data_IF_356929466596
#
_entry.id   IF_356929466596
#
_cell.length_a   1.000
_cell.length_b   1.000
_cell.length_c   1.000
_cell.angle_alpha   90.00
_cell.angle_beta   90.00
_cell.angle_gamma   90.00
#
_symmetry.space_group_name_H-M   'P 1'
#
loop_
_entity.id
_entity.type
_entity.pdbx_description
1 polymer ?
#
# COMPACT_ATOMS: atom_id res chain seq x y z
N UNK A 1 -25.46 4.51 8.33
CA UNK A 1 -24.66 4.20 6.94
C UNK A 1 -23.85 3.54 7.52
N UNK A 2 -23.59 2.25 7.40
CA UNK A 2 -22.28 1.05 7.35
C UNK A 2 -21.13 1.50 6.67
N UNK A 3 -20.39 1.72 7.55
CA UNK A 3 -18.94 1.51 6.17
C UNK A 3 -18.81 0.66 4.97
N UNK A 4 -19.65 -0.22 5.03
CA UNK A 4 -19.93 -1.16 4.31
C UNK A 4 -20.67 -0.85 2.70
N UNK A 5 -21.60 0.22 3.08
CA UNK A 5 -22.61 0.97 1.99
C UNK A 5 -21.25 1.97 1.60
N UNK A 6 -20.84 2.23 2.05
CA UNK A 6 -19.65 3.70 1.49
C UNK A 6 -18.91 2.84 1.00
N UNK A 7 -17.95 1.75 0.67
CA UNK A 7 -17.13 1.13 0.57
C UNK A 7 -17.74 0.63 -0.47
N UNK A 8 -18.96 -0.03 -0.78
CA UNK A 8 -20.18 -0.42 -1.59
C UNK A 8 -20.11 0.53 -3.15
N UNK A 9 -20.40 1.83 -2.72
CA UNK A 9 -20.85 3.06 -3.20
C UNK A 9 -19.98 3.36 -4.01
N UNK A 10 -18.42 3.72 -3.50
CA UNK A 10 -17.12 3.89 -3.93
C UNK A 10 -16.45 3.14 -5.00
N UNK A 11 -16.87 1.60 -4.41
CA UNK A 11 -16.74 0.40 -6.10
C UNK A 11 -17.54 0.44 -7.01
N UNK A 12 -18.72 0.73 -6.61
CA UNK A 12 -19.58 0.50 -7.89
C UNK A 12 -19.27 1.96 -8.95
N UNK A 13 -18.98 2.96 -8.09
CA UNK A 13 -18.39 4.01 -8.88
C UNK A 13 -17.03 3.70 -9.61
N UNK A 14 -16.30 3.16 -8.94
CA UNK A 14 -15.47 2.50 -9.64
C UNK A 14 -15.48 1.55 -10.88
N UNK A 15 -16.59 1.37 -11.15
CA UNK A 15 -16.79 0.16 -12.42
C UNK A 15 -17.14 -1.01 -11.54
N UNK A 16 -17.20 -1.30 -10.39
CA UNK A 16 -17.55 -2.60 -10.05
C UNK A 16 -16.29 -3.57 -9.58
N UNK A 17 -15.04 -3.30 -9.52
CA UNK A 17 -14.00 -3.99 -8.99
C UNK A 17 -13.05 -2.92 -8.77
N UNK A 18 -12.39 -3.39 -7.68
CA UNK A 18 -10.99 -2.83 -7.29
C UNK A 18 -9.41 -3.38 -8.27
N UNK A 19 -8.74 -2.22 -9.00
CA UNK A 19 -7.84 -2.54 -9.62
C UNK A 19 -6.82 -3.41 -9.23
N UNK A 20 -6.67 -3.05 -7.90
CA UNK A 20 -5.27 -3.27 -6.94
C UNK A 20 -4.85 -4.76 -7.21
N UNK A 21 -5.54 -6.13 -7.63
CA UNK A 21 -5.36 -6.94 -7.80
C UNK A 21 -4.90 -7.54 -9.51
N UNK A 22 -5.67 -7.19 -10.51
CA UNK A 22 -4.99 -7.11 -11.63
C UNK A 22 -3.79 -6.23 -12.02
N UNK A 23 -3.52 -5.17 -11.24
CA UNK A 23 -2.17 -4.18 -11.60
C UNK A 23 -0.89 -4.98 -10.60
N UNK A 24 -0.94 -5.64 -9.57
CA UNK A 24 -0.37 -6.34 -8.67
C UNK A 24 0.28 -7.52 -9.61
N UNK A 25 -0.35 -8.37 -9.95
CA UNK A 25 -0.69 -9.24 -11.13
C UNK A 25 0.06 -9.15 -12.43
N UNK A 26 0.14 -7.92 -12.91
CA UNK A 26 0.29 -7.14 -14.04
C UNK A 26 2.05 -7.17 -13.87
N UNK A 27 2.34 -6.26 -12.76
CA UNK A 27 3.39 -6.22 -11.80
C UNK A 27 4.50 -7.79 -11.81
N UNK A 28 3.50 -8.51 -11.16
CA UNK A 28 4.24 -9.55 -10.67
C UNK A 28 5.13 -10.31 -12.00
N UNK A 29 4.22 -10.12 -13.33
CA UNK A 29 4.47 -11.13 -14.65
C UNK A 29 5.40 -9.70 -15.09
N UNK A 30 5.51 -8.48 -15.26
CA UNK A 30 6.85 -7.85 -15.47
C UNK A 30 7.73 -8.09 -14.80
N UNK A 31 7.89 -7.82 -13.37
CA UNK A 31 9.17 -8.20 -12.78
C UNK A 31 9.75 -9.68 -13.34
N UNK A 32 8.73 -10.66 -12.99
CA UNK A 32 9.20 -12.07 -13.50
C UNK A 32 10.14 -11.90 -14.93
N UNK A 33 9.61 -11.47 -15.95
CA UNK A 33 10.33 -11.17 -17.21
C UNK A 33 11.82 -10.42 -16.91
N UNK A 34 11.43 -9.24 -16.47
CA UNK A 34 12.51 -8.26 -16.16
C UNK A 34 13.59 -9.16 -15.85
N UNK A 35 13.39 -9.72 -14.25
CA UNK A 35 14.01 -11.20 -13.84
C UNK A 35 14.92 -12.17 -14.59
N UNK A 36 14.06 -12.58 -15.56
CA UNK A 36 14.13 -13.92 -16.14
C UNK A 36 15.63 -13.09 -17.05
N UNK A 37 15.29 -11.70 -17.82
CA UNK A 37 16.43 -11.23 -18.67
C UNK A 37 17.56 -10.97 -17.56
N UNK A 38 17.87 -11.09 -16.48
CA UNK A 38 18.82 -10.71 -15.56
C UNK A 38 19.33 -11.80 -15.23
N UNK A 39 18.86 -13.32 -15.91
CA UNK A 39 19.10 -14.59 -15.69
C UNK A 39 19.17 -15.37 -14.16
N UNK A 40 17.61 -14.66 -14.05
CA UNK A 40 17.40 -15.35 -12.79
C UNK A 40 15.79 -15.87 -12.98
N UNK A 41 16.01 -17.13 -13.44
CA UNK A 41 14.61 -17.84 -13.30
C UNK A 41 13.51 -18.11 -11.45
N UNK A 42 12.88 -16.83 -11.71
CA UNK A 42 11.54 -16.74 -10.34
C UNK A 42 10.28 -17.13 -10.52
N UNK A 43 9.50 -17.69 -9.85
CA UNK A 43 8.38 -17.64 -9.32
C UNK A 43 7.53 -16.43 -8.82
N UNK A 44 6.01 -15.69 -9.45
CA UNK A 44 6.07 -14.59 -8.05
C UNK A 44 5.38 -15.27 -7.52
N UNK A 45 4.74 -15.04 -6.24
CA UNK A 45 3.81 -15.14 -5.36
C UNK A 45 3.03 -14.40 -4.86
N UNK A 46 1.98 -13.69 -5.06
CA UNK A 46 0.89 -13.07 -5.10
C UNK A 46 0.29 -13.14 -3.45
N UNK A 47 1.13 -12.40 -1.98
CA UNK A 47 0.58 -12.69 -0.93
C UNK A 47 -0.45 -11.24 -0.44
N UNK A 48 -2.06 -11.47 -0.37
CA UNK A 48 -2.46 -10.63 0.14
C UNK A 48 -3.21 -10.55 1.50
N UNK A 49 -2.53 -9.34 2.13
CA UNK A 49 -3.32 -9.34 3.83
C UNK A 49 -4.89 -9.82 4.33
N UNK A 50 -5.92 -9.04 2.76
CA UNK A 50 -7.47 -8.83 3.57
C UNK A 50 -7.92 -9.44 2.34
N UNK A 51 -7.38 -9.57 1.03
CA UNK A 51 -8.53 -10.06 0.34
C UNK A 51 -7.49 -11.06 -0.30
N UNK A 52 -8.68 -11.96 -1.38
CA UNK A 52 -7.86 -13.11 -2.71
C UNK A 52 -6.69 -12.52 -3.56
N UNK A 53 -5.70 -13.48 -3.81
CA UNK A 53 -5.17 -14.53 -3.13
C UNK A 53 -4.67 -14.03 -1.72
N UNK A 54 -4.95 -14.72 -0.44
CA UNK A 54 -4.65 -14.60 1.08
C UNK A 54 -3.35 -15.24 0.75
N UNK A 55 -2.24 -14.37 1.84
CA UNK A 55 -1.11 -14.63 2.37
C UNK A 55 -1.32 -16.54 2.14
N UNK A 56 -2.14 -17.04 3.20
CA UNK A 56 -2.21 -18.45 3.25
C UNK A 56 -2.15 -19.42 2.09
N UNK A 57 -3.15 -18.96 0.97
CA UNK A 57 -2.78 -19.61 -0.66
C UNK A 57 -2.05 -19.36 -1.09
N UNK A 58 -0.95 -17.95 -1.06
CA UNK A 58 0.50 -18.15 -1.32
C UNK A 58 1.40 -19.32 -0.55
N UNK A 59 1.30 -18.93 0.84
CA UNK A 59 1.99 -19.76 1.32
C UNK A 59 1.90 -21.67 1.01
N UNK A 60 0.74 -21.87 0.39
CA UNK A 60 0.48 -23.35 0.28
C UNK A 60 0.26 -23.46 -1.23
N UNK A 61 0.80 -22.32 -2.04
CA UNK A 61 1.60 -22.81 -3.36
C UNK A 61 2.75 -22.63 -3.28
N UNK A 62 3.67 -22.06 -2.48
CA UNK A 62 4.71 -21.98 -2.35
C UNK A 62 5.35 -23.28 -1.79
N UNK A 63 4.83 -23.92 -1.19
CA UNK A 63 4.87 -25.74 -0.67
C UNK A 63 4.96 -26.59 -1.62
N UNK A 64 3.87 -26.30 -2.32
CA UNK A 64 3.29 -27.32 -3.48
C UNK A 64 4.04 -27.11 -4.53
N UNK A 65 5.02 -25.96 -4.73
CA UNK A 65 5.91 -25.95 -5.99
C UNK A 65 7.06 -26.16 -5.47
N UNK A 66 7.42 -26.24 -4.49
CA UNK A 66 8.95 -26.78 -3.30
C UNK A 66 9.45 -25.65 -3.70
N UNK A 67 9.29 -24.42 -3.60
CA UNK A 67 10.24 -23.33 -4.15
C UNK A 67 10.66 -23.01 -2.02
N UNK A 68 12.52 -23.33 -2.25
CA UNK A 68 12.92 -23.27 -0.93
C UNK A 68 13.60 -21.99 -0.73
N UNK A 69 13.53 -20.77 -1.38
CA UNK A 69 14.80 -20.06 -1.58
C UNK A 69 13.32 -18.78 -1.87
N UNK A 70 13.15 -17.83 -0.87
CA UNK A 70 12.07 -16.67 -1.03
C UNK A 70 12.71 -15.26 -1.20
N UNK A 71 12.22 -14.20 -2.07
CA UNK A 71 12.53 -12.66 -1.54
C UNK A 71 11.27 -12.18 -1.84
N UNK A 72 11.38 -12.22 0.23
CA UNK A 72 9.85 -11.28 0.07
C UNK A 72 9.81 -9.79 0.26
N UNK A 73 9.09 -9.13 -0.69
CA UNK A 73 8.95 -8.15 -1.64
C UNK A 73 7.96 -7.45 -0.64
N UNK A 74 7.73 -6.33 -0.04
CA UNK A 74 6.38 -5.96 0.32
C UNK A 74 5.87 -4.73 -0.98
N UNK A 75 5.25 -4.58 -1.68
CA UNK A 75 4.54 -3.59 -2.64
C UNK A 75 4.62 -2.05 -1.96
N UNK A 76 4.47 -2.07 -0.65
CA UNK A 76 4.86 -0.56 0.13
C UNK A 76 6.16 -0.23 0.12
N UNK A 77 6.92 0.94 -0.73
CA UNK A 77 7.41 1.51 -0.82
C UNK A 77 8.65 2.23 0.71
N UNK A 78 7.63 2.75 1.30
CA UNK A 78 8.01 3.17 2.85
C UNK A 78 7.48 1.84 4.06
N UNK A 79 7.96 1.18 4.82
CA UNK A 79 7.89 0.76 6.12
C UNK A 79 7.02 1.33 6.79
N UNK A 80 5.73 0.59 7.16
CA UNK A 80 4.92 0.78 8.58
C UNK A 80 4.73 -0.69 8.94
N UNK A 81 4.73 -0.28 10.57
CA UNK A 81 4.10 -1.66 11.32
C UNK A 81 2.66 -1.84 11.31
N UNK A 82 1.42 -0.79 11.14
CA UNK A 82 0.66 -1.26 10.58
C UNK A 82 0.14 -2.24 9.22
N UNK A 83 1.47 -2.20 8.24
CA UNK A 83 1.36 -2.55 6.58
C UNK A 83 2.29 -3.75 6.24
N UNK A 84 3.32 -3.36 6.10
CA UNK A 84 4.52 -4.55 5.84
C UNK A 84 4.69 -5.02 6.91
N UNK A 85 4.95 -4.58 8.28
CA UNK A 85 4.92 -5.18 9.57
C UNK A 85 4.26 -5.99 9.92
N UNK A 86 3.06 -5.86 9.48
CA UNK A 86 1.84 -6.73 9.83
C UNK A 86 1.61 -7.86 8.83
N UNK A 87 2.28 -7.45 7.44
CA UNK A 87 2.22 -8.70 6.43
C UNK A 87 3.56 -9.80 6.60
N UNK A 88 4.49 -9.33 7.35
CA UNK A 88 5.72 -9.80 7.65
C UNK A 88 5.41 -10.94 8.71
N UNK A 89 4.99 -10.18 9.64
CA UNK A 89 4.36 -11.08 10.94
C UNK A 89 3.57 -12.44 10.82
N UNK A 90 2.65 -12.26 9.92
CA UNK A 90 1.98 -13.54 9.38
C UNK A 90 2.59 -14.62 8.15
N UNK A 91 3.62 -13.91 7.60
CA UNK A 91 4.47 -14.86 6.69
C UNK A 91 5.34 -15.28 7.53
N UNK A 92 5.85 -14.74 8.64
CA UNK A 92 7.28 -15.16 9.36
C UNK A 92 6.58 -16.72 10.21
N UNK A 93 5.45 -16.54 10.90
CA UNK A 93 4.45 -17.39 11.74
C UNK A 93 4.85 -18.53 10.53
N UNK A 94 3.80 -18.36 8.83
CA UNK A 94 3.54 -19.31 8.60
C UNK A 94 4.71 -20.47 7.84
N UNK A 95 6.02 -19.17 7.44
CA UNK A 95 6.72 -20.25 6.84
C UNK A 95 7.84 -20.80 8.15
N UNK A 96 7.95 -20.28 9.34
CA UNK A 96 9.02 -20.85 10.52
C UNK A 96 8.55 -21.90 11.27
N UNK A 97 6.85 -21.61 11.44
CA UNK A 97 6.53 -22.95 12.91
C UNK A 97 5.94 -23.80 11.85
N UNK A 98 6.44 -24.57 10.35
CA UNK A 98 6.11 -25.58 9.79
C UNK A 98 7.78 -26.41 9.42
N UNK A 99 7.85 -27.25 10.69
CA UNK A 99 9.12 -28.21 10.58
C UNK A 99 9.29 -28.84 9.09
N UNK A 100 8.60 -28.79 8.57
CA UNK A 100 8.54 -29.85 7.10
C UNK A 100 8.82 -28.80 5.64
N UNK A 101 8.87 -27.36 5.80
CA UNK A 101 9.11 -26.61 5.00
C UNK A 101 10.44 -25.16 5.37
N UNK A 102 11.65 -25.77 5.29
CA UNK A 102 12.59 -24.88 5.49
C UNK A 102 13.17 -24.41 4.80
N UNK A 103 12.07 -23.00 4.24
CA UNK A 103 12.47 -21.87 3.55
C UNK A 103 14.03 -21.41 3.78
N UNK A 104 14.55 -21.07 3.12
CA UNK A 104 15.33 -19.70 3.26
C UNK A 104 14.96 -18.26 2.72
N UNK A 105 14.30 -17.16 3.41
CA UNK A 105 13.89 -16.18 2.79
C UNK A 105 14.98 -15.09 2.86
N UNK A 106 15.01 -13.84 2.08
CA UNK A 106 15.31 -12.78 2.42
C UNK A 106 14.35 -11.63 2.46
N UNK A 107 14.29 -10.66 3.01
CA UNK A 107 13.47 -9.38 3.41
C UNK A 107 13.53 -8.43 2.53
N UNK A 108 12.79 -7.75 1.71
CA UNK A 108 13.38 -6.08 1.11
C UNK A 108 12.63 -5.58 2.22
N UNK A 109 13.30 -4.57 3.82
CA UNK A 109 12.19 -4.06 4.72
C UNK A 109 11.62 -2.94 3.87
N UNK A 110 12.16 -1.88 3.28
CA UNK A 110 11.97 -0.79 2.75
C UNK A 110 12.71 -0.39 1.06
N UNK A 111 12.02 0.39 0.79
CA UNK A 111 12.71 0.50 -0.96
C UNK A 111 12.23 2.19 -1.45
N UNK A 112 11.69 3.06 -0.72
CA UNK A 112 11.24 4.46 -0.69
C UNK A 112 12.30 5.23 -1.64
N UNK A 113 13.91 4.97 -0.86
CA UNK A 113 14.65 6.09 -1.59
C UNK A 113 15.70 5.32 -2.53
N UNK A 114 15.37 4.58 -3.57
CA UNK A 114 15.79 4.00 -4.67
C UNK A 114 15.67 4.78 -5.97
N UNK A 115 17.41 4.72 -6.18
CA UNK A 115 16.88 5.62 -7.24
C UNK A 115 15.64 5.52 -8.31
N UNK A 116 16.41 4.18 -8.71
CA UNK A 116 14.91 3.86 -9.88
C UNK A 116 13.41 3.86 -9.26
N UNK A 117 13.00 4.00 -8.35
CA UNK A 117 11.94 4.04 -7.93
C UNK A 117 11.53 5.90 -7.69
N UNK A 118 12.53 6.03 -7.23
CA UNK A 118 12.61 8.04 -7.08
C UNK A 118 12.30 8.28 -8.95
N UNK A 119 13.35 8.12 -9.88
CA UNK A 119 13.35 8.79 -11.11
C UNK A 119 11.97 8.23 -11.91
N UNK A 120 11.17 7.27 -11.92
CA UNK A 120 10.05 6.53 -12.03
C UNK A 120 8.72 7.60 -11.80
N UNK A 121 9.01 7.68 -10.35
CA UNK A 121 8.36 8.59 -9.92
C UNK A 121 8.22 9.85 -10.16
N UNK A 122 9.58 10.75 -10.34
CA UNK A 122 9.49 11.71 -11.03
C UNK A 122 9.15 11.65 -12.26
N UNK A 123 10.04 11.05 -13.42
CA UNK A 123 9.13 11.31 -14.72
C UNK A 123 7.41 11.02 -15.11
N UNK A 124 7.14 10.22 -13.74
CA UNK A 124 5.20 10.28 -13.92
C UNK A 124 4.94 11.64 -14.06
N UNK A 125 5.44 12.33 -12.77
CA UNK A 125 4.90 13.45 -12.30
C UNK A 125 5.43 14.54 -13.29
N UNK A 126 6.57 14.39 -14.21
CA UNK A 126 6.83 15.30 -15.42
C UNK A 126 5.58 14.74 -16.40
N UNK A 127 5.36 13.80 -16.85
CA UNK A 127 4.63 13.43 -17.65
C UNK A 127 2.93 14.14 -17.29
N UNK A 128 2.32 14.08 -16.44
CA UNK A 128 1.81 14.56 -15.72
C UNK A 128 1.70 16.07 -15.49
N UNK A 129 2.68 16.70 -15.80
CA UNK A 129 3.23 18.18 -15.88
C UNK A 129 2.35 18.57 -17.29
N UNK A 130 3.11 18.12 -18.25
CA UNK A 130 3.14 18.19 -19.06
C UNK A 130 2.26 18.13 -19.84
N UNK A 131 0.79 17.38 -19.28
CA UNK A 131 -0.61 17.65 -19.39
C UNK A 131 -1.25 18.66 -19.26
N UNK A 132 -0.78 19.52 -18.47
CA UNK A 132 -1.20 21.05 -17.88
C UNK A 132 -1.08 22.01 -19.01
N UNK A 133 -1.96 23.13 -19.40
CA UNK A 133 -1.72 23.88 -20.18
C UNK A 133 -1.00 24.85 -19.48
N UNK A 134 -0.04 25.33 -20.49
CA UNK A 134 0.93 26.02 -19.90
C UNK A 134 1.00 27.42 -19.50
N UNK A 135 -0.36 28.23 -19.80
CA UNK A 135 -0.89 29.55 -19.21
C UNK A 135 -1.14 28.76 -17.41
N UNK A 136 -1.29 27.71 -17.04
CA UNK A 136 -2.25 26.83 -15.80
C UNK A 136 -0.96 26.76 -15.40
N UNK A 137 0.18 26.54 -15.83
CA UNK A 137 1.47 26.09 -15.04
C UNK A 137 2.20 27.04 -13.75
N UNK A 138 1.86 28.57 -14.19
CA UNK A 138 1.93 29.22 -13.50
C UNK A 138 1.72 29.86 -11.64
N UNK A 139 0.91 28.87 -11.59
CA UNK A 139 0.25 29.16 -10.23
C UNK A 139 0.09 27.29 -9.84
N UNK A 140 1.06 26.46 -10.18
CA UNK A 140 1.05 24.98 -10.46
C UNK A 140 2.01 24.42 -8.62
N UNK A 141 0.89 24.21 -8.05
CA UNK A 141 1.60 23.39 -6.85
C UNK A 141 1.37 22.19 -6.91
N UNK A 142 2.52 20.93 -6.06
CA UNK A 142 2.71 19.58 -5.84
C UNK A 142 2.20 19.48 -4.69
N UNK A 143 1.20 18.81 -4.46
CA UNK A 143 0.68 18.22 -3.51
C UNK A 143 1.08 16.64 -3.04
N UNK A 144 1.54 16.82 -2.76
CA UNK A 144 2.38 15.03 -2.00
C UNK A 144 1.42 13.95 -0.92
N UNK A 145 0.07 12.70 -1.23
CA UNK A 145 -0.24 12.84 -0.64
C UNK A 145 -0.03 10.90 -0.27
N UNK A 146 -0.41 10.90 0.91
CA UNK A 146 -0.23 9.51 1.33
C UNK A 146 -0.90 8.89 2.18
N UNK A 147 -0.98 7.49 2.48
CA UNK A 147 -2.05 7.25 3.31
C UNK A 147 -1.83 7.82 4.88
N UNK A 148 -2.86 8.56 5.33
CA UNK A 148 -3.23 8.70 7.36
C UNK A 148 -2.95 7.49 8.05
N UNK A 149 -1.73 7.75 8.59
CA UNK A 149 -1.78 6.36 9.98
C UNK A 149 -2.04 6.90 11.59
N UNK A 150 -2.55 6.75 12.53
CA UNK A 150 -2.73 7.36 13.67
C UNK A 150 -1.51 7.78 14.41
N UNK A 151 -1.37 8.56 14.82
CA UNK A 151 -0.04 9.47 15.03
C UNK A 151 0.60 8.63 16.45
N UNK A 152 0.02 7.92 17.58
CA UNK A 152 0.08 7.19 18.47
C UNK A 152 1.30 5.81 17.65
N UNK A 153 1.24 5.41 16.43
CA UNK A 153 2.12 4.32 15.65
C UNK A 153 3.47 5.14 15.72
N UNK A 154 3.66 6.25 15.13
CA UNK A 154 5.01 7.31 15.31
C UNK A 154 5.43 7.42 16.53
N UNK A 155 4.40 8.53 17.54
CA UNK A 155 4.85 8.65 18.61
C UNK A 155 4.75 7.92 19.49
N UNK A 156 4.26 6.62 19.35
CA UNK A 156 4.41 6.13 20.72
C UNK A 156 5.43 4.53 20.37
N UNK A 157 5.16 4.19 19.35
CA UNK A 157 5.71 2.88 18.08
C UNK A 157 6.70 2.65 17.50
N UNK A 158 7.74 4.28 17.62
CA UNK A 158 8.65 4.41 16.52
C UNK A 158 8.53 4.11 15.19
N UNK A 159 7.13 3.95 14.71
CA UNK A 159 6.91 3.62 13.20
C UNK A 159 7.63 4.66 12.59
N UNK A 160 8.29 4.40 11.26
CA UNK A 160 9.31 5.27 10.89
C UNK A 160 8.58 5.40 9.40
N UNK A 161 7.13 5.41 9.39
CA UNK A 161 6.68 5.60 7.79
C UNK A 161 6.42 7.24 7.25
N UNK A 162 6.57 8.07 8.63
CA UNK A 162 6.27 9.72 8.27
C UNK A 162 7.46 10.32 7.83
N UNK A 163 8.64 9.79 8.74
CA UNK A 163 9.81 9.99 8.26
C UNK A 163 9.88 9.61 6.68
N UNK A 164 9.91 8.27 6.74
CA UNK A 164 10.51 7.86 5.16
C UNK A 164 9.68 8.54 3.75
N UNK A 165 7.71 8.74 4.30
CA UNK A 165 7.77 9.66 3.54
C UNK A 165 8.10 10.87 2.99
N UNK A 166 8.03 11.82 4.19
CA UNK A 166 8.50 13.03 3.94
C UNK A 166 10.02 12.94 3.71
N UNK A 167 11.26 11.57 3.84
CA UNK A 167 12.38 11.60 2.86
C UNK A 167 11.80 11.21 1.42
N UNK A 168 10.74 10.54 0.90
CA UNK A 168 10.45 9.99 -0.30
C UNK A 168 10.11 11.57 -1.06
N UNK A 169 9.34 12.51 -0.64
CA UNK A 169 8.74 13.91 -1.11
C UNK A 169 10.12 14.67 -1.39
N UNK A 170 11.03 14.64 -0.63
CA UNK A 170 12.41 15.21 -0.85
C UNK A 170 13.55 14.96 -1.67
N UNK A 171 13.55 13.34 -1.92
CA UNK A 171 14.18 12.98 -3.04
C UNK A 171 13.41 12.82 -4.39
N UNK A 172 12.55 12.98 -4.31
CA UNK A 172 11.51 13.04 -5.32
C UNK A 172 11.33 14.02 -6.38
N UNK A 173 11.25 15.24 -5.29
CA UNK A 173 11.55 16.93 -5.89
C UNK A 173 13.19 17.10 -5.89
N UNK A 174 14.00 16.23 -5.46
CA UNK A 174 15.43 16.68 -6.06
C UNK A 174 15.67 15.97 -7.63
N UNK A 175 15.11 14.89 -7.73
CA UNK A 175 14.85 14.58 -9.28
C UNK A 175 14.33 15.82 -9.90
N UNK A 176 12.68 16.18 -9.75
CA UNK A 176 12.13 16.84 -10.48
C UNK A 176 13.17 18.23 -11.14
N UNK A 177 13.99 18.50 -9.73
CA UNK A 177 14.90 19.93 -9.90
C UNK A 177 15.66 19.93 -10.84
N UNK A 178 16.25 18.37 -10.63
CA UNK A 178 17.00 17.92 -11.91
C UNK A 178 16.64 17.79 -13.35
N UNK A 179 15.72 17.56 -13.65
CA UNK A 179 14.76 17.87 -14.79
C UNK A 179 14.38 18.99 -15.42
N UNK A 180 14.68 20.01 -14.14
CA UNK A 180 14.14 21.73 -14.77
C UNK A 180 12.95 21.73 -14.23
N UNK A 181 12.51 21.19 -13.32
CA UNK A 181 11.42 21.27 -12.56
C UNK A 181 11.09 21.61 -11.51
N UNK A 182 10.74 22.85 -10.94
CA UNK A 182 10.99 23.36 -9.70
C UNK A 182 9.82 24.14 -9.65
N UNK A 183 8.62 23.36 -8.61
CA UNK A 183 7.36 23.63 -8.63
C UNK A 183 7.40 23.96 -6.83
N UNK A 184 6.48 24.79 -5.70
CA UNK A 184 6.17 24.65 -4.96
C UNK A 184 5.31 23.48 -4.40
N UNK A 185 5.39 22.54 -3.53
CA UNK A 185 5.51 21.24 -2.99
C UNK A 185 4.96 21.04 -1.72
N UNK A 186 3.90 20.69 -1.17
CA UNK A 186 3.82 19.86 -0.11
C UNK A 186 3.32 19.02 0.40
N UNK A 187 3.18 18.15 1.74
CA UNK A 187 3.13 16.69 2.00
C UNK A 187 1.83 16.73 2.85
N UNK A 188 1.23 15.96 2.13
CA UNK A 188 -0.21 15.77 3.30
C UNK A 188 -0.78 14.27 3.54
N UNK A 189 -1.74 13.68 4.26
CA UNK A 189 -1.90 12.59 4.68
C UNK A 189 -3.37 12.82 4.54
N UNK A 190 -4.07 11.37 3.76
CA UNK A 190 -5.56 11.06 2.98
C UNK A 190 -6.23 9.67 4.40
N UNK A 191 -7.03 9.71 4.00
CA UNK A 191 -8.06 8.56 4.57
C UNK A 191 -7.69 8.49 6.65
N UNK A 192 -8.41 9.54 6.61
CA UNK A 192 -8.22 9.38 7.94
C UNK A 192 -9.36 9.06 8.66
N UNK A 193 -9.63 7.84 9.30
CA UNK A 193 -10.77 7.01 9.24
C UNK A 193 -10.63 6.51 10.94
N UNK A 194 -11.41 7.02 11.33
CA UNK A 194 -11.80 6.36 12.68
C UNK A 194 -13.00 7.21 13.88
N UNK A 195 -13.18 6.64 14.75
CA UNK A 195 -13.80 7.77 15.85
C UNK A 195 -12.98 9.45 16.16
N UNK A 196 -13.46 9.98 16.23
CA UNK A 196 -13.06 11.47 16.16
C UNK A 196 -11.81 12.12 17.24
N UNK A 197 -11.28 10.85 18.45
CA UNK A 197 -10.68 10.28 19.39
C UNK A 197 -9.36 10.59 19.30
N UNK A 198 -9.09 9.57 18.03
CA UNK A 198 -8.28 8.98 16.95
C UNK A 198 -7.32 9.88 16.65
N UNK A 199 -5.96 10.67 16.86
CA UNK A 199 -5.36 11.37 16.29
C UNK A 199 -4.47 11.09 14.91
N UNK A 200 -4.49 11.67 13.54
CA UNK A 200 -4.12 10.88 12.48
C UNK A 200 -2.84 12.00 12.48
N UNK A 201 -1.97 11.36 11.59
CA UNK A 201 -0.82 12.01 10.88
C UNK A 201 -1.79 13.69 10.16
N UNK A 202 -1.02 14.51 10.39
CA UNK A 202 -1.48 16.12 9.82
C UNK A 202 -0.33 16.98 9.12
N UNK A 203 -0.35 17.25 8.40
CA UNK A 203 -1.77 17.84 7.66
C UNK A 203 -2.43 16.66 6.77
N UNK A 204 -3.80 17.24 6.74
CA UNK A 204 -5.14 15.80 6.24
C UNK A 204 -4.66 16.62 4.99
N UNK A 205 -5.24 16.21 3.66
CA UNK A 205 -4.46 16.56 2.18
C UNK A 205 -6.39 17.62 2.17
N UNK A 206 -7.26 17.27 2.60
CA UNK A 206 -8.13 17.94 2.81
C UNK A 206 -7.98 19.28 3.27
N UNK A 207 -7.40 19.36 4.25
CA UNK A 207 -7.28 20.67 5.21
C UNK A 207 -5.84 21.39 4.28
N UNK A 208 -4.93 20.89 3.68
CA UNK A 208 -4.00 21.62 2.86
C UNK A 208 -4.92 21.63 1.57
N UNK A 209 -5.66 20.92 0.63
CA UNK A 209 -6.30 21.56 -0.38
C UNK A 209 -7.02 22.96 -0.03
N UNK A 210 -7.83 22.94 0.88
CA UNK A 210 -8.41 24.41 1.26
C UNK A 210 -7.69 25.57 1.67
N UNK A 211 -6.45 25.64 2.58
CA UNK A 211 -5.12 26.58 2.16
C UNK A 211 -4.67 26.69 1.04
N UNK A 212 -4.63 25.79 -0.09
CA UNK A 212 -3.82 26.26 -1.21
C UNK A 212 -4.58 26.79 -1.92
N UNK A 213 -6.18 26.75 -2.05
CA UNK A 213 -7.27 27.49 -2.57
C UNK A 213 -7.32 28.99 -2.12
N UNK A 214 -7.14 28.87 -0.46
CA UNK A 214 -7.43 30.31 0.10
C UNK A 214 -6.07 31.56 0.17
N UNK A 215 -4.51 30.56 -0.59
CA UNK A 215 -3.78 31.10 -1.36
C UNK A 215 -3.29 31.37 -2.56
N UNK A 216 -4.84 31.58 -3.53
CA UNK A 216 -4.41 31.29 -4.92
C UNK A 216 -4.11 30.88 -5.68
N UNK A 217 -3.55 29.60 -5.40
CA UNK A 217 -3.28 28.07 -6.29
C UNK A 217 -4.49 27.88 -6.63
N UNK A 218 -4.30 28.34 -8.34
CA UNK A 218 -5.41 27.50 -9.18
C UNK A 218 -4.77 26.14 -10.29
N UNK A 219 -3.79 25.49 -10.10
CA UNK A 219 -3.71 24.60 -10.48
C UNK A 219 -3.23 23.46 -9.50
N UNK A 220 -3.74 22.71 -9.31
CA UNK A 220 -3.08 21.25 -8.43
C UNK A 220 -2.50 20.04 -8.97
N UNK A 221 -1.42 19.53 -8.74
CA UNK A 221 -1.24 18.24 -8.97
C UNK A 221 -1.03 17.39 -8.19
N UNK A 222 -2.06 16.43 -7.62
CA UNK A 222 -1.80 15.26 -6.71
C UNK A 222 -0.77 13.91 -6.86
N UNK A 223 0.25 13.82 -6.15
CA UNK A 223 0.40 12.93 -6.63
C UNK A 223 0.45 11.91 -5.53
N UNK A 224 0.52 10.52 -5.75
CA UNK A 224 0.08 9.57 -4.37
C UNK A 224 1.49 8.77 -4.66
N UNK A 225 1.80 9.20 -3.14
CA UNK A 225 3.45 8.44 -3.17
C UNK A 225 3.89 7.55 -2.63
N UNK A 226 2.70 7.09 -1.52
CA UNK A 226 2.66 5.83 -0.60
C UNK A 226 2.16 4.85 -1.44
N UNK A 227 1.76 4.61 -2.72
CA UNK A 227 1.23 3.23 -3.70
C UNK A 227 2.04 3.63 -4.23
N UNK A 228 2.28 2.32 -5.07
CA UNK A 228 2.57 2.48 -6.83
C UNK A 228 1.38 1.23 -7.37
N UNK A 229 0.09 1.50 -7.06
CA UNK A 229 -0.92 0.60 -7.81
C UNK A 229 -2.06 1.50 -7.68
N UNK A 230 -3.01 1.22 -8.05
CA UNK A 230 -4.59 2.14 -8.15
C UNK A 230 -5.04 1.30 -7.22
N UNK A 231 -5.88 1.68 -6.28
CA UNK A 231 -6.68 0.97 -5.27
C UNK A 231 -8.07 1.89 -4.83
N UNK A 232 -9.00 2.17 -3.50
CA UNK A 232 -10.21 2.91 -3.93
C UNK A 232 -9.58 3.91 -3.37
N UNK A 233 -8.43 4.15 -2.81
CA UNK A 233 -8.26 5.79 -2.31
C UNK A 233 -8.21 6.45 -3.03
N UNK A 234 -7.04 6.68 -4.22
CA UNK A 234 -6.72 6.74 -5.36
C UNK A 234 -8.20 7.02 -6.90
N UNK A 235 -8.56 5.84 -6.73
CA UNK A 235 -10.20 6.28 -7.53
C UNK A 235 -11.20 6.91 -6.88
N UNK A 236 -11.70 6.92 -5.71
CA UNK A 236 -12.61 7.53 -5.79
C UNK A 236 -12.13 8.95 -4.07
N UNK A 237 -11.09 8.71 -3.45
CA UNK A 237 -10.62 9.88 -2.47
C UNK A 237 -10.28 10.88 -3.36
N UNK A 238 -8.96 10.91 -4.41
CA UNK A 238 -8.50 11.67 -5.09
C UNK A 238 -9.01 11.76 -6.57
N UNK A 239 -9.73 11.08 -6.88
CA UNK A 239 -10.57 11.46 -8.60
C UNK A 239 -11.73 12.03 -8.23
N UNK A 240 -12.42 11.61 -6.93
CA UNK A 240 -13.90 12.37 -7.28
C UNK A 240 -14.21 13.33 -5.79
N UNK A 241 -13.67 12.97 -4.70
CA UNK A 241 -13.52 13.59 -3.36
C UNK A 241 -12.49 15.15 -3.94
N UNK A 242 -10.95 14.60 -3.78
CA UNK A 242 -10.46 15.85 -3.67
C UNK A 242 -10.25 16.40 -5.08
N UNK A 243 -10.82 16.18 -5.93
CA UNK A 243 -10.94 16.78 -7.15
C UNK A 243 -12.27 18.08 -7.30
N UNK A 244 -13.46 17.45 -6.93
CA UNK A 244 -14.47 18.43 -6.60
C UNK A 244 -14.56 19.46 -5.38
N UNK A 245 -13.63 19.16 -4.02
CA UNK A 245 -13.21 19.83 -3.25
C UNK A 245 -11.76 20.77 -3.98
N UNK A 246 -11.35 20.43 -4.39
CA UNK A 246 -10.53 21.77 -5.60
C UNK A 246 -10.98 22.50 -6.03
N UNK A 247 -12.11 21.91 -7.33
CA UNK A 247 -13.08 22.82 -7.84
C UNK A 247 -13.95 24.18 -6.75
N UNK A 248 -14.36 23.20 -5.80
CA UNK A 248 -14.94 23.94 -4.63
C UNK A 248 -14.19 25.55 -3.73
N UNK A 249 -12.95 25.13 -3.62
CA UNK A 249 -11.96 26.25 -2.99
C UNK A 249 -11.08 27.08 -4.49
N UNK A 250 -12.19 26.71 -5.84
CA UNK A 250 -11.01 27.83 -6.90
C UNK A 250 -9.94 26.98 -7.23
N UNK A 251 -9.35 25.67 -7.42
CA UNK A 251 -8.16 25.36 -7.74
C UNK A 251 -8.79 24.65 -9.30
N UNK A 252 -8.89 25.64 -10.21
CA UNK A 252 -9.44 25.32 -11.72
C UNK A 252 -9.16 24.62 -12.79
N UNK A 253 -7.67 23.82 -12.26
CA UNK A 253 -6.77 22.61 -12.71
C UNK A 253 -6.40 22.01 -11.37
N UNK A 254 -6.89 20.26 -11.48
CA UNK A 254 -6.43 19.51 -11.28
C UNK A 254 -6.62 18.15 -11.94
N UNK A 255 -5.30 17.81 -11.38
CA UNK A 255 -4.59 16.82 -12.20
C UNK A 255 -4.06 15.86 -11.27
N UNK A 256 -4.75 14.59 -10.96
CA UNK A 256 -3.69 13.57 -10.18
C UNK A 256 -3.01 12.58 -10.94
N UNK A 257 -1.49 12.84 -10.26
CA UNK A 257 -0.55 11.80 -11.30
C UNK A 257 -0.88 10.28 -11.44
N UNK A 258 -1.00 9.27 -11.84
CA UNK A 258 -1.42 8.07 -11.63
C UNK A 258 -0.10 6.88 -11.04
N UNK A 259 -0.27 6.57 -10.19
CA UNK A 259 0.32 5.39 -10.14
C UNK A 259 1.36 4.50 -11.15
N UNK A 260 2.61 4.07 -10.39
CA UNK A 260 3.54 3.08 -10.90
C UNK A 260 3.18 1.99 -11.75
N UNK A 261 2.19 1.64 -11.21
CA UNK A 261 1.78 0.53 -12.06
C UNK A 261 2.97 -0.88 -12.37
N UNK A 262 3.07 -0.98 -14.32
CA UNK A 262 4.15 -1.52 -14.66
C UNK A 262 4.98 -0.93 -15.14
N UNK A 263 4.71 0.77 -15.36
CA UNK A 263 6.38 1.73 -15.88
C UNK A 263 7.50 0.80 -16.06
N UNK A 264 8.20 0.98 -16.85
CA UNK A 264 9.33 0.19 -17.44
C UNK A 264 10.56 0.39 -16.64
N UNK A 265 10.89 1.57 -16.08
CA UNK A 265 11.86 2.04 -15.14
C UNK A 265 11.41 1.76 -13.59
N UNK A 266 10.18 1.47 -13.34
CA UNK A 266 10.04 1.05 -11.99
C UNK A 266 9.76 -0.49 -11.79
N UNK A 267 9.86 -1.30 -12.49
CA UNK A 267 10.12 -2.86 -12.87
C UNK A 267 11.49 -2.90 -12.73
N UNK A 268 12.05 -2.29 -13.52
CA UNK A 268 13.27 -2.61 -13.64
C UNK A 268 14.53 -1.92 -11.74
N UNK A 269 13.65 -0.70 -11.73
CA UNK A 269 13.58 -0.22 -10.02
C UNK A 269 13.49 -1.98 -8.90
N UNK A 270 12.48 -2.19 -9.09
CA UNK A 270 11.94 -3.27 -8.30
C UNK A 270 12.90 -4.81 -8.52
N UNK A 271 13.18 -5.21 -9.93
CA UNK A 271 14.03 -6.30 -10.11
C UNK A 271 15.14 -6.09 -9.51
N UNK A 272 15.96 -4.53 -9.43
CA UNK A 272 17.17 -4.09 -8.90
C UNK A 272 17.24 -4.36 -7.36
N UNK A 273 15.95 -4.37 -6.47
CA UNK A 273 16.24 -4.08 -5.77
C UNK A 273 15.43 -5.68 -5.21
N UNK A 274 15.05 -6.69 -5.69
CA UNK A 274 14.91 -8.22 -5.88
C UNK A 274 16.31 -8.96 -5.92
N UNK A 275 17.12 -8.31 -6.92
CA UNK A 275 18.73 -8.70 -7.10
C UNK A 275 19.39 -8.54 -6.04
N UNK A 276 19.44 -7.46 -5.23
CA UNK A 276 20.34 -7.26 -4.32
C UNK A 276 20.03 -8.10 -3.25
N UNK A 277 18.91 -8.62 -3.45
CA UNK A 277 18.51 -9.49 -2.19
C UNK A 277 18.88 -10.84 -2.14
N UNK A 278 19.20 -11.54 -3.70
CA UNK A 278 19.90 -12.92 -3.49
C UNK A 278 20.96 -13.20 -2.80
N UNK A 279 21.70 -12.41 -2.50
CA UNK A 279 23.47 -12.68 -1.94
C UNK A 279 22.76 -13.26 -0.73
N UNK A 280 21.82 -12.50 -0.02
CA UNK A 280 21.40 -13.44 1.40
C UNK A 280 20.66 -14.72 1.51
N UNK A 281 20.31 -15.21 0.35
CA UNK A 281 19.58 -16.48 0.40
C UNK A 281 20.60 -17.43 0.03
N UNK A 282 22.16 -17.16 -0.19
CA UNK A 282 23.30 -17.94 -0.09
C UNK A 282 23.64 -18.24 1.19
N UNK A 283 22.95 -17.49 2.08
CA UNK A 283 23.69 -18.39 3.50
C UNK A 283 22.91 -18.96 4.45
N UNK A 284 23.27 -20.25 5.12
CA UNK A 284 22.17 -20.91 5.93
C UNK A 284 21.01 -20.33 6.76
N UNK A 285 20.20 -21.48 6.04
CA UNK A 285 18.92 -20.78 6.89
C UNK A 285 18.86 -20.65 8.23
N UNK A 286 18.05 -20.26 8.96
CA UNK A 286 18.25 -19.76 10.77
C UNK A 286 18.00 -21.03 11.39
N UNK A 287 17.22 -22.18 10.65
CA UNK A 287 16.90 -23.33 11.08
C UNK A 287 18.07 -23.96 10.88
N UNK A 288 19.06 -23.60 10.14
CA UNK A 288 20.31 -24.51 10.06
C UNK A 288 21.49 -24.80 10.57
N UNK A 289 21.35 -23.21 11.65
CA UNK A 289 22.65 -22.06 12.24
C UNK A 289 22.00 -23.14 13.63
N UNK A 290 21.26 -23.36 14.30
CA UNK A 290 21.22 -24.04 15.63
C UNK A 290 20.98 -26.03 15.21
N UNK A 291 21.69 -26.22 15.30
CA UNK A 291 21.56 -27.79 15.71
C UNK A 291 21.63 -28.33 17.13
N UNK A 292 20.02 -27.88 16.85
CA UNK A 292 19.19 -28.42 18.24
C UNK A 292 18.95 -27.08 19.45
N UNK A 293 19.29 -26.20 19.86
CA UNK A 293 18.98 -24.99 20.36
C UNK A 293 18.21 -24.09 19.98
N UNK A 294 17.35 -23.68 20.63
CA UNK A 294 16.90 -22.09 20.13
C UNK A 294 17.25 -21.10 20.24
N UNK A 295 17.65 -19.91 19.36
CA UNK A 295 18.14 -18.72 19.26
C UNK A 295 17.15 -18.12 19.81
N UNK A 296 17.48 -17.54 20.70
CA UNK A 296 16.64 -16.15 21.08
C UNK A 296 16.36 -15.06 19.85
N UNK A 297 15.10 -14.55 20.09
CA UNK A 297 14.27 -13.19 18.85
C UNK A 297 15.51 -12.27 18.91
N UNK A 298 16.27 -12.44 19.90
CA UNK A 298 17.73 -10.58 19.40
C UNK A 298 18.41 -10.94 18.19
N UNK A 299 18.79 -12.03 17.71
CA UNK A 299 19.30 -12.26 15.95
C UNK A 299 18.63 -12.15 15.14
N UNK A 300 17.92 -12.42 15.45
CA UNK A 300 16.71 -12.19 13.77
C UNK A 300 16.21 -10.17 13.90
N UNK A 301 16.15 -10.02 15.23
CA UNK A 301 16.20 -8.40 14.92
C UNK A 301 17.48 -7.81 14.91
N UNK A 302 19.04 -8.41 14.60
CA UNK A 302 20.12 -8.18 14.39
C UNK A 302 19.74 -7.74 12.83
N UNK A 303 19.23 -8.61 12.27
CA UNK A 303 18.87 -8.00 10.61
C UNK A 303 17.91 -6.78 10.43
N UNK A 304 17.03 -6.68 11.19
CA UNK A 304 15.79 -5.80 11.36
C UNK A 304 16.69 -4.50 12.08
N UNK A 305 17.53 -4.73 12.42
CA UNK A 305 18.55 -3.45 13.60
C UNK A 305 18.76 -2.17 12.86
N UNK A 306 18.46 -2.16 11.85
CA UNK A 306 18.26 -0.86 11.39
C UNK A 306 17.86 0.54 12.37
N UNK A 307 16.69 -0.30 13.00
CA UNK A 307 16.30 0.36 13.93
C UNK A 307 15.80 -0.18 15.45
N UNK A 308 16.21 0.11 17.15
CA UNK A 308 16.56 -0.50 17.62
C UNK A 308 15.94 -0.99 18.78
N UNK A 309 16.34 -2.16 19.01
CA UNK A 309 15.57 -3.15 20.05
C UNK A 309 15.55 -2.74 22.00
N UNK A 310 16.38 -1.45 21.94
CA UNK A 310 16.64 -1.06 23.59
C UNK A 310 15.71 0.07 23.68
N UNK A 311 15.13 0.43 22.77
CA UNK A 311 13.78 1.06 22.77
C UNK A 311 12.19 1.05 22.83
N UNK A 312 11.99 -0.42 22.72
CA UNK A 312 11.04 -1.10 22.14
C UNK A 312 10.59 -1.59 23.77
N UNK A 313 9.81 -1.15 24.63
CA UNK A 313 9.14 -2.21 25.74
C UNK A 313 8.06 -2.59 25.16
N UNK A 314 8.09 -4.00 24.67
CA UNK A 314 7.47 -4.81 24.44
C UNK A 314 5.84 -4.46 25.20
N UNK A 315 4.47 -4.04 24.77
CA UNK A 315 3.65 -3.62 25.32
C UNK A 315 3.44 -4.73 25.95
N UNK A 316 2.67 -5.01 27.64
CA UNK A 316 2.43 -6.71 27.78
C UNK A 316 1.27 -7.22 27.30
N UNK A 317 1.41 -8.22 26.72
CA UNK A 317 0.45 -8.83 26.61
C UNK A 317 -0.77 -9.13 27.46
N UNK A 318 -1.87 -8.39 27.12
CA UNK A 318 -3.12 -8.31 27.68
C UNK A 318 -3.90 -6.78 27.15
N UNK A 319 -4.93 -6.88 26.00
CA UNK A 319 -5.76 -5.76 26.06
C UNK A 319 -6.87 -5.80 26.17
N UNK A 320 -7.64 -4.91 26.21
CA UNK A 320 -9.52 -5.68 26.77
C UNK A 320 -9.46 -5.89 25.31
N UNK A 321 -11.09 -6.33 26.00
CA UNK A 321 -12.33 -7.04 25.06
C UNK A 321 -12.28 -5.95 23.51
N UNK A 322 -11.85 -6.41 22.12
CA UNK A 322 -12.26 -5.96 20.89
C UNK A 322 -11.11 -5.66 20.14
N UNK A 323 -9.80 -5.94 20.30
CA UNK A 323 -9.27 -5.31 19.42
C UNK A 323 -8.15 -6.80 19.53
N UNK A 324 -8.24 -7.56 18.69
CA UNK A 324 -6.99 -8.71 18.82
C UNK A 324 -6.38 -8.55 17.45
N UNK A 325 -5.33 -9.65 17.01
CA UNK A 325 -4.49 -9.76 15.78
C UNK A 325 -6.10 -10.37 14.77
N UNK A 326 -6.68 -11.75 15.51
CA UNK A 326 -7.93 -12.43 14.38
C UNK A 326 -9.07 -11.36 14.63
N UNK A 327 -9.54 -10.32 15.48
CA UNK A 327 -10.73 -9.68 15.40
C UNK A 327 -9.74 -9.08 14.28
N UNK A 328 -8.96 -7.96 13.93
CA UNK A 328 -8.47 -7.19 12.63
C UNK A 328 -8.98 -7.76 11.18
N UNK A 329 -8.09 -9.14 11.40
CA UNK A 329 -8.18 -10.45 10.27
C UNK A 329 -9.63 -10.65 10.18
N UNK A 330 -10.11 -10.70 10.70
CA UNK A 330 -11.66 -11.25 10.80
C UNK A 330 -12.42 -10.20 10.37
N UNK A 331 -12.58 -8.70 10.77
CA UNK A 331 -13.24 -7.82 10.51
C UNK A 331 -12.85 -7.19 9.61
N UNK A 332 -11.34 -7.24 8.19
CA UNK A 332 -10.75 -7.00 7.26
C UNK A 332 -11.50 -7.92 6.23
N UNK A 333 -11.61 -8.93 6.37
CA UNK A 333 -12.16 -9.87 5.26
C UNK A 333 -13.33 -9.82 5.48
N UNK A 334 -14.14 -9.83 6.49
CA UNK A 334 -15.94 -9.48 6.41
C UNK A 334 -16.33 -8.21 5.91
N UNK A 335 -15.52 -6.73 5.83
CA UNK A 335 -15.62 -6.21 5.01
C UNK A 335 -15.38 -6.42 3.77
N UNK A 336 -14.42 -6.62 3.24
CA UNK A 336 -14.35 -7.31 1.79
C UNK A 336 -15.04 -8.53 1.44
N UNK A 337 -15.41 -9.15 1.98
CA UNK A 337 -16.37 -10.13 1.50
C UNK A 337 -17.56 -9.68 1.52
N UNK A 338 -18.16 -8.59 2.54
CA UNK A 338 -19.67 -8.26 2.27
C UNK A 338 -19.56 -7.36 1.43
N UNK A 339 -18.42 -6.26 0.50
CA UNK A 339 -18.09 -5.68 -0.36
C UNK A 339 -18.15 -6.68 -1.92
N UNK A 340 -17.76 -7.64 -1.55
CA UNK A 340 -17.68 -8.56 -3.06
C UNK A 340 -19.45 -9.32 -3.27
N UNK A 341 -20.19 -10.04 -2.44
CA UNK A 341 -21.14 -10.41 -2.52
C UNK A 341 -21.95 -9.34 -2.93
N UNK A 342 -22.20 -8.54 -2.27
CA UNK A 342 -22.99 -7.27 -2.98
C UNK A 342 -22.28 -6.95 -4.31
N UNK A 343 -21.17 -6.82 -4.76
CA UNK A 343 -21.26 -6.40 -6.51
C UNK A 343 -21.64 -8.11 -7.15
N UNK A 344 -21.53 -9.04 -6.79
CA UNK A 344 -22.25 -9.95 -7.38
C UNK A 344 -23.96 -9.93 -7.40
N UNK A 345 -24.69 -9.18 -6.17
CA UNK A 345 -25.57 -8.89 -6.12
C UNK A 345 -26.26 -7.68 -6.86
N UNK A 346 -24.95 -6.70 -7.73
CA UNK A 346 -25.12 -5.64 -8.43
C UNK A 346 -25.14 -5.74 -9.66
N UNK A 347 -24.40 -7.17 -10.14
CA UNK A 347 -23.80 -7.30 -11.77
C UNK A 347 -24.49 -8.20 -12.47
N UNK A 348 -25.22 -9.51 -11.68
CA UNK A 348 -26.08 -10.67 -11.99
C UNK A 348 -27.35 -10.18 -11.92
N UNK A 349 -28.04 -10.14 -13.12
CA UNK A 349 -29.66 -9.98 -12.91
C UNK A 349 -30.72 -11.14 -12.17
N UNK A 350 -29.84 -12.15 -12.22
CA UNK A 350 -30.36 -13.36 -11.77
C UNK A 350 -30.61 -13.05 -9.42
N UNK A 351 -29.83 -12.65 -9.49
CA UNK A 351 -29.24 -12.23 -8.12
C UNK A 351 -30.12 -11.23 -7.60
N UNK A 352 -30.15 -10.34 -8.72
CA UNK A 352 -30.95 -9.04 -8.58
C UNK A 352 -32.77 -9.43 -8.35
N UNK A 353 -33.09 -10.45 -9.38
CA UNK A 353 -34.19 -10.51 -8.86
C UNK A 353 -34.82 -11.51 -8.19
N UNK A 354 -33.49 -12.56 -7.07
CA UNK A 354 -34.00 -13.37 -6.04
C UNK A 354 -33.65 -12.03 -4.83
N UNK A 355 -33.60 -11.50 -4.90
CA UNK A 355 -33.44 -10.54 -3.80
C UNK A 355 -34.41 -9.11 -4.19
N UNK A 356 -34.74 -8.82 -5.31
CA UNK A 356 -36.19 -8.11 -5.44
C UNK A 356 -37.18 -9.18 -4.97
N UNK A 357 -37.24 -10.53 -5.17
CA UNK A 357 -38.01 -11.53 -4.71
C UNK A 357 -38.33 -11.71 -3.22
N UNK A 358 -37.04 -11.84 -2.49
CA UNK A 358 -37.12 -12.25 -1.41
C UNK A 358 -37.50 -10.12 -0.15
N UNK A 359 -37.32 -9.35 -0.97
CA UNK A 359 -38.07 -8.15 0.07
C UNK A 359 -39.44 -8.30 -0.31
N UNK A 360 -39.81 -8.32 -1.32
CA UNK A 360 -40.87 -8.55 -1.57
C UNK A 360 -42.49 -9.26 -0.70
N UNK A 361 -41.44 -10.48 -0.71
CA UNK A 361 -41.55 -11.66 0.39
C UNK A 361 -42.16 -10.87 1.94
N UNK A 362 -41.52 -10.08 2.33
CA UNK A 362 -40.76 -9.50 3.72
C UNK A 362 -41.58 -8.51 3.68
N UNK A 363 -42.23 -7.72 2.48
CA UNK A 363 -42.89 -6.15 3.03
C UNK A 363 -44.56 -6.86 2.96
N UNK A 364 -45.03 -8.05 2.65
CA UNK A 364 -46.47 -8.85 2.41
C UNK A 364 -46.42 -9.69 3.74
N UNK A 365 -46.08 -9.78 5.00
CA UNK A 365 -46.20 -9.88 6.08
C UNK A 365 -45.84 -8.71 7.29
N UNK A 366 -47.69 -8.73 7.55
CA UNK A 366 -48.09 -7.35 8.37
C UNK A 366 -47.40 -7.89 9.45
#
# INVERSE_FOLDING_TARGET
>A
KTRAEEARESMRLAGGRSPQLSTIQAQATALQAELQERGVDCRPFIATRYWKPFTEDAVEAIKAEGIQKLVILPLYPQFSLSTSGSALRVLERMLYTDPGFPAKSSVVPAWYNRPGFLRATAQRIEQSISAVPAESRGSLHLLYSAQGLPAKYVEDLGDPYAEQVERSMQLVQSELQAMGLDYPASLAYQGAFGPQQVRWLEPSSTSEIRKLGASGVTTLVLVPISFVFEHMATLNEMDREYAALAEEVGISTFVRVPTLGTEPTFVEALATVVMEALPDLSRPSMQQINQGTPVTLNKVNEYTRLYTKDQLQLVPQEQPWGFTEQAEVINGRIAMAAVTASIALTVDPTLKMLVAMYRATQVANP
#
